data_IF_348886212644
#
_entry.id   IF_348886212644
#
_cell.length_a   1.000
_cell.length_b   1.000
_cell.length_c   1.000
_cell.angle_alpha   90.00
_cell.angle_beta   90.00
_cell.angle_gamma   90.00
#
_symmetry.space_group_name_H-M   'P 1'
#
loop_
_entity.id
_entity.type
_entity.pdbx_description
1 polymer ?
#
# COMPACT_ATOMS: atom_id res chain seq x y z
N UNK A 1 21.47 -12.46 -17.74
CA UNK A 1 21.91 -11.97 -16.29
C UNK A 1 20.42 -12.64 -15.19
N UNK A 2 21.13 -13.38 -14.56
CA UNK A 2 20.35 -14.51 -13.45
C UNK A 2 19.99 -13.67 -12.15
N UNK A 3 19.25 -12.65 -11.41
CA UNK A 3 19.07 -12.09 -10.67
C UNK A 3 19.51 -13.42 -9.12
N UNK A 4 20.65 -12.46 -8.57
CA UNK A 4 20.89 -13.13 -7.53
C UNK A 4 21.03 -12.74 -6.05
N UNK A 5 20.43 -13.30 -5.10
CA UNK A 5 20.34 -13.01 -3.49
C UNK A 5 21.67 -12.13 -3.49
N UNK A 6 21.18 -10.82 -3.38
CA UNK A 6 22.70 -10.09 -2.97
C UNK A 6 24.08 -10.09 -1.31
N UNK A 7 24.58 -10.66 -1.51
CA UNK A 7 25.78 -11.22 -0.87
C UNK A 7 26.89 -9.96 -0.30
N UNK A 8 26.85 -9.24 0.96
CA UNK A 8 27.81 -8.32 1.47
C UNK A 8 29.19 -8.85 1.09
N UNK A 9 30.18 -8.39 0.46
CA UNK A 9 31.28 -8.88 -0.14
C UNK A 9 32.18 -9.00 1.33
N UNK A 10 33.13 -9.97 1.29
CA UNK A 10 34.16 -10.19 2.49
C UNK A 10 34.89 -8.37 2.21
N UNK A 11 35.44 -7.54 1.04
CA UNK A 11 36.01 -6.57 1.40
C UNK A 11 34.91 -5.16 0.22
N UNK A 12 35.45 -4.38 0.44
CA UNK A 12 34.88 -3.31 -0.69
C UNK A 12 36.03 -2.78 -1.35
N UNK A 13 36.17 -2.66 -2.76
CA UNK A 13 37.58 -2.41 -3.59
C UNK A 13 36.70 -1.79 -4.91
N UNK A 14 37.25 -0.59 -4.77
CA UNK A 14 36.94 0.77 -5.75
C UNK A 14 36.17 0.89 -5.11
N UNK A 15 35.64 1.89 -6.30
CA UNK A 15 34.03 3.14 -6.17
C UNK A 15 33.12 2.19 -6.50
N UNK A 16 32.04 1.44 -5.88
CA UNK A 16 30.98 1.05 -5.32
C UNK A 16 29.50 2.25 -5.40
N UNK A 17 28.64 1.52 -6.19
CA UNK A 17 27.26 2.23 -5.53
C UNK A 17 26.50 0.93 -5.47
N UNK A 18 25.95 0.89 -4.65
CA UNK A 18 24.95 -0.05 -4.12
C UNK A 18 23.61 0.55 -3.72
N UNK A 19 22.44 0.29 -4.78
CA UNK A 19 21.43 0.62 -5.11
C UNK A 19 20.35 -0.32 -4.32
N UNK A 20 19.73 -0.20 -3.33
CA UNK A 20 18.77 -1.03 -2.82
C UNK A 20 17.42 -0.86 -3.02
N UNK A 21 16.65 -2.21 -3.61
CA UNK A 21 15.62 -1.80 -4.12
C UNK A 21 14.70 -3.19 -4.37
N UNK A 22 15.51 -4.08 -3.34
CA UNK A 22 14.64 -5.56 -3.21
C UNK A 22 13.53 -5.55 -2.53
N UNK A 23 12.42 -4.32 -2.31
CA UNK A 23 11.00 -4.52 -1.65
C UNK A 23 11.22 -4.41 -0.27
N UNK A 24 9.82 -4.40 0.35
CA UNK A 24 9.64 -4.09 1.94
C UNK A 24 10.27 -5.06 2.82
N UNK A 25 10.74 -6.30 2.62
CA UNK A 25 11.03 -7.02 3.16
C UNK A 25 12.61 -7.23 3.39
N UNK A 26 13.53 -6.07 2.14
CA UNK A 26 14.67 -5.89 1.98
C UNK A 26 15.95 -6.88 3.12
N UNK A 27 15.88 -8.04 2.32
CA UNK A 27 17.28 -8.63 3.02
C UNK A 27 18.78 -8.20 2.87
N UNK A 28 18.76 -6.95 1.63
CA UNK A 28 19.89 -5.98 1.60
C UNK A 28 20.18 -4.99 3.03
N UNK A 29 19.28 -4.70 3.17
CA UNK A 29 18.91 -3.43 4.08
C UNK A 29 18.79 -3.79 5.29
N UNK A 30 18.51 -5.02 5.94
CA UNK A 30 18.50 -5.87 6.89
C UNK A 30 19.91 -6.35 7.18
N UNK A 31 20.27 -6.81 6.41
CA UNK A 31 22.16 -6.58 6.26
C UNK A 31 22.93 -5.88 6.74
N UNK A 32 22.77 -4.64 6.05
CA UNK A 32 23.29 -3.21 6.36
C UNK A 32 23.04 -2.92 7.00
N UNK A 33 21.95 -2.77 8.14
CA UNK A 33 21.73 -2.42 9.34
C UNK A 33 22.52 -1.39 10.16
N UNK A 34 23.42 -2.16 10.67
CA UNK A 34 24.58 -1.36 11.01
C UNK A 34 24.87 0.17 10.60
N UNK A 35 24.31 0.53 9.42
CA UNK A 35 25.03 1.55 8.22
C UNK A 35 23.87 2.35 8.00
N UNK A 36 22.56 1.83 8.35
CA UNK A 36 21.38 2.74 7.69
C UNK A 36 20.82 3.00 9.21
N UNK A 37 20.64 2.14 10.24
CA UNK A 37 19.90 2.27 11.57
C UNK A 37 18.86 1.32 11.51
N UNK A 38 17.73 1.27 12.66
CA UNK A 38 16.54 0.19 12.79
C UNK A 38 15.32 1.53 12.13
N UNK A 39 14.67 1.02 11.47
CA UNK A 39 13.17 1.74 11.18
C UNK A 39 13.29 1.81 12.21
N UNK A 40 12.12 3.52 12.65
CA UNK A 40 11.12 3.38 14.12
C UNK A 40 10.27 3.63 13.54
N UNK A 41 9.24 3.02 14.58
CA UNK A 41 8.07 2.79 14.18
C UNK A 41 6.94 4.01 15.07
N UNK A 42 7.83 4.47 16.12
CA UNK A 42 6.98 5.29 17.21
C UNK A 42 6.17 6.33 16.93
N UNK A 43 6.91 6.98 15.91
CA UNK A 43 5.68 8.17 14.70
C UNK A 43 4.02 7.40 14.22
N UNK A 44 3.98 6.41 14.12
CA UNK A 44 3.10 5.37 13.52
C UNK A 44 2.21 4.44 14.87
N UNK A 45 2.43 4.99 16.04
CA UNK A 45 1.63 4.50 17.14
C UNK A 45 0.63 5.13 17.75
N UNK A 46 -0.54 4.62 17.97
CA UNK A 46 -1.65 4.77 18.56
C UNK A 46 -1.38 3.90 20.39
N UNK A 47 -1.67 4.81 21.08
CA UNK A 47 -1.34 4.49 22.84
C UNK A 47 -0.02 3.55 22.78
N UNK A 48 1.09 4.08 22.46
CA UNK A 48 2.48 4.20 22.76
C UNK A 48 2.83 2.20 21.85
N UNK A 49 1.52 1.73 20.90
CA UNK A 49 1.45 0.23 20.00
C UNK A 49 1.58 0.89 18.84
N UNK A 50 2.67 0.62 18.22
CA UNK A 50 2.27 0.47 16.60
C UNK A 50 0.97 0.03 15.71
N UNK A 51 0.32 0.79 15.28
CA UNK A 51 -0.83 0.28 14.18
C UNK A 51 -0.41 -0.47 13.54
N UNK A 52 -0.94 -1.59 13.04
CA UNK A 52 -0.31 -2.31 12.00
C UNK A 52 -2.08 -3.01 11.48
N UNK A 53 -2.14 -2.72 10.26
CA UNK A 53 -3.34 -3.22 9.26
C UNK A 53 -3.08 -4.65 8.70
N UNK A 54 -4.08 -5.84 9.20
CA UNK A 54 -3.91 -6.98 8.41
C UNK A 54 -4.73 -6.74 7.35
N UNK A 55 -4.06 -7.37 6.01
CA UNK A 55 -4.45 -7.43 4.82
C UNK A 55 -4.74 -8.36 4.11
N UNK A 56 -6.10 -9.15 3.07
CA UNK A 56 -5.80 -9.96 3.13
C UNK A 56 -5.86 -9.48 1.15
N UNK A 57 -4.82 -10.02 0.58
CA UNK A 57 -4.41 -10.24 -0.81
C UNK A 57 -5.16 -11.06 -1.74
N UNK A 58 -6.35 -10.66 -2.53
CA UNK A 58 -6.47 -11.97 -3.66
C UNK A 58 -6.19 -11.32 -4.71
N UNK A 59 -5.79 -12.02 -5.41
CA UNK A 59 -5.48 -12.18 -7.34
C UNK A 59 -6.60 -12.62 -7.69
N UNK A 60 -6.77 -11.79 -8.81
CA UNK A 60 -8.21 -12.50 -9.81
C UNK A 60 -7.33 -12.56 -11.03
N UNK A 61 -8.15 -13.21 -12.08
CA UNK A 61 -7.86 -12.96 -13.37
C UNK A 61 -8.55 -11.67 -13.83
N UNK A 62 -7.62 -10.65 -14.73
CA UNK A 62 -8.20 -8.91 -14.73
C UNK A 62 -9.70 -9.29 -15.15
N UNK A 63 -10.11 -8.11 -13.94
CA UNK A 63 -11.63 -8.26 -14.02
C UNK A 63 -11.84 -7.71 -15.34
N UNK A 64 -13.14 -8.14 -15.79
CA UNK A 64 -13.86 -7.84 -16.76
C UNK A 64 -14.45 -6.43 -16.84
N UNK A 65 -14.34 -5.98 -15.83
CA UNK A 65 -13.99 -4.12 -15.30
C UNK A 65 -12.98 -3.23 -16.01
N UNK A 66 -13.19 -2.40 -16.29
CA UNK A 66 -12.38 -0.92 -17.00
C UNK A 66 -11.72 -0.11 -15.89
N UNK A 67 -10.19 -0.14 -15.69
CA UNK A 67 -9.43 0.41 -14.47
C UNK A 67 -10.65 1.46 -14.43
N UNK A 68 -10.65 2.40 -15.01
CA UNK A 68 -11.81 3.78 -14.85
C UNK A 68 -12.97 3.21 -13.80
N UNK A 69 -13.60 2.57 -14.11
CA UNK A 69 -14.72 2.34 -13.22
C UNK A 69 -15.11 1.28 -12.11
N UNK A 70 -13.12 0.74 -11.58
CA UNK A 70 -12.91 0.56 -10.78
C UNK A 70 -12.59 1.70 -9.34
N UNK A 71 -12.25 2.53 -9.52
CA UNK A 71 -11.66 4.13 -8.80
C UNK A 71 -12.84 4.81 -8.12
N UNK A 72 -14.12 4.90 -8.74
CA UNK A 72 -14.81 5.41 -7.68
C UNK A 72 -15.44 4.31 -6.59
N UNK A 73 -14.92 3.46 -7.30
CA UNK A 73 -16.05 1.97 -6.09
C UNK A 73 -14.46 2.04 -4.89
N UNK A 74 -13.70 2.04 -5.98
CA UNK A 74 -12.58 1.95 -4.39
C UNK A 74 -12.23 3.47 -3.92
N UNK A 75 -12.52 4.50 -3.92
CA UNK A 75 -12.16 5.65 -3.73
C UNK A 75 -13.65 5.79 -2.31
N UNK A 76 -14.53 5.46 -2.57
CA UNK A 76 -15.94 5.53 -1.87
C UNK A 76 -15.99 4.70 -0.58
N UNK A 77 -15.07 3.43 0.01
CA UNK A 77 -15.30 2.71 0.94
C UNK A 77 -13.76 2.76 1.27
N UNK A 78 -13.24 2.27 2.92
CA UNK A 78 -12.05 1.48 3.06
C UNK A 78 -11.46 0.49 3.08
N UNK A 79 -12.80 -0.20 3.11
CA UNK A 79 -12.73 -1.53 3.39
C UNK A 79 -11.79 -2.50 2.17
N UNK A 80 -12.20 -2.09 1.04
CA UNK A 80 -11.56 -2.92 -0.19
C UNK A 80 -10.80 -2.00 -0.89
N UNK A 81 -9.62 -2.28 -1.89
CA UNK A 81 -8.76 -1.63 -2.88
C UNK A 81 -8.66 -2.24 -3.96
N UNK A 82 -9.20 -1.97 -5.15
CA UNK A 82 -8.85 -2.40 -6.32
C UNK A 82 -7.35 -2.15 -6.84
N UNK A 83 -6.72 -3.16 -7.29
CA UNK A 83 -5.81 -2.65 -8.13
C UNK A 83 -5.48 -3.29 -9.33
N UNK A 84 -5.66 -2.30 -10.64
CA UNK A 84 -5.42 -2.91 -11.72
C UNK A 84 -4.54 -4.13 -12.43
N UNK A 85 -3.20 -3.49 -11.89
CA UNK A 85 -1.79 -3.93 -11.94
C UNK A 85 -1.57 -5.62 -12.38
N UNK A 86 -1.06 -5.85 -13.60
CA UNK A 86 -0.75 -7.31 -12.92
C UNK A 86 -1.75 -8.35 -13.03
N UNK A 87 -2.76 -7.94 -13.35
CA UNK A 87 -4.14 -8.78 -13.86
C UNK A 87 -4.99 -8.68 -12.92
N UNK A 88 -5.12 -7.39 -12.37
CA UNK A 88 -6.17 -6.95 -10.80
C UNK A 88 -5.77 -8.00 -9.18
N UNK A 89 -5.70 -7.35 -8.51
CA UNK A 89 -5.80 -7.68 -7.16
C UNK A 89 -6.53 -6.72 -6.31
N UNK A 90 -7.54 -7.44 -5.34
CA UNK A 90 -8.59 -6.74 -4.48
C UNK A 90 -7.62 -7.21 -3.34
N UNK A 91 -7.47 -6.13 -2.39
CA UNK A 91 -7.20 -5.96 -1.10
C UNK A 91 -8.08 -5.85 -0.10
N UNK A 92 -8.05 -6.59 0.73
CA UNK A 92 -9.10 -6.23 1.98
C UNK A 92 -8.60 -6.21 3.37
N UNK A 93 -8.94 -4.83 3.93
CA UNK A 93 -8.61 -4.82 5.34
C UNK A 93 -9.54 -5.58 6.27
N UNK A 94 -8.61 -6.32 7.23
CA UNK A 94 -9.42 -6.90 8.10
C UNK A 94 -9.24 -6.33 9.72
N UNK A 95 -10.61 -6.94 10.39
CA UNK A 95 -10.35 -6.83 11.92
C UNK A 95 -9.04 -8.18 12.07
N UNK A 96 -9.11 -7.97 14.07
CA UNK A 96 -8.41 -9.04 14.24
C UNK A 96 -9.25 -10.25 14.57
N UNK A 97 -10.41 -10.32 14.39
CA UNK A 97 -11.31 -11.44 14.61
C UNK A 97 -11.37 -11.98 13.16
N UNK A 98 -11.88 -11.42 11.79
CA UNK A 98 -11.98 -12.12 10.79
C UNK A 98 -10.27 -12.40 10.02
N UNK A 99 -9.14 -11.93 10.76
CA UNK A 99 -7.88 -11.90 10.75
C UNK A 99 -7.76 -13.28 11.05
N UNK A 100 -8.50 -14.01 12.25
CA UNK A 100 -8.16 -15.15 12.95
C UNK A 100 -8.58 -16.35 12.15
N UNK A 101 -9.43 -15.93 11.16
CA UNK A 101 -10.46 -16.72 10.26
C UNK A 101 -9.00 -17.59 8.92
N UNK A 102 -8.18 -16.36 8.64
CA UNK A 102 -7.16 -16.95 8.07
C UNK A 102 -6.37 -18.22 8.60
N UNK A 103 -6.59 -19.19 8.50
CA UNK A 103 -6.46 -20.53 9.18
C UNK A 103 -6.11 -21.29 7.51
N UNK A 104 -4.94 -22.31 7.55
CA UNK A 104 -5.01 -23.27 6.41
C UNK A 104 -4.79 -24.62 7.50
N UNK A 105 -5.97 -25.53 6.89
CA UNK A 105 -6.32 -26.72 7.16
C UNK A 105 -5.32 -27.58 6.35
N UNK A 106 -3.83 -27.96 7.25
CA UNK A 106 -3.34 -28.90 6.65
C UNK A 106 -3.53 -30.84 7.26
N UNK A 107 -2.90 -31.74 6.69
CA UNK A 107 -3.62 -33.09 7.32
C UNK A 107 -3.56 -33.36 8.55
N UNK A 108 -2.82 -32.95 9.42
CA UNK A 108 -3.14 -32.77 10.73
C UNK A 108 -3.44 -31.75 11.29
N UNK A 109 -4.34 -30.92 11.09
CA UNK A 109 -5.01 -29.88 11.48
C UNK A 109 -4.82 -28.36 11.17
N UNK A 110 -4.73 -27.58 11.93
CA UNK A 110 -4.59 -25.75 11.26
C UNK A 110 -3.20 -25.18 11.28
N UNK A 111 -2.55 -25.05 10.04
CA UNK A 111 -1.32 -24.40 9.95
C UNK A 111 -1.33 -22.90 9.72
N UNK A 112 -0.09 -22.06 10.07
CA UNK A 112 -0.04 -20.75 9.71
C UNK A 112 0.54 -20.69 8.09
N UNK A 113 0.51 -21.23 7.19
CA UNK A 113 1.02 -21.16 6.20
C UNK A 113 0.52 -19.67 5.41
N UNK A 114 -0.39 -19.73 5.21
CA UNK A 114 -0.82 -18.06 4.71
C UNK A 114 -0.37 -16.83 5.79
N UNK A 115 -0.92 -17.00 6.88
CA UNK A 115 -1.03 -15.86 7.91
C UNK A 115 0.68 -15.97 8.31
N UNK A 116 1.48 -16.35 8.33
CA UNK A 116 3.48 -16.52 9.20
C UNK A 116 3.96 -16.65 7.84
N UNK A 117 3.74 -17.53 6.88
CA UNK A 117 5.11 -18.03 5.75
C UNK A 117 4.86 -17.18 4.69
N UNK A 118 3.50 -16.17 4.68
CA UNK A 118 3.33 -15.26 3.21
C UNK A 118 2.97 -16.37 2.18
N UNK A 119 1.91 -17.65 2.48
CA UNK A 119 1.78 -18.55 1.74
C UNK A 119 1.10 -17.95 0.68
N UNK A 120 0.71 -17.57 -0.92
CA UNK A 120 -0.36 -17.72 -1.93
C UNK A 120 -0.86 -19.23 -1.70
N UNK A 121 -2.43 -19.44 -1.66
CA UNK A 121 -3.34 -20.05 -1.75
C UNK A 121 -3.83 -20.04 -2.92
N UNK A 122 -3.52 -20.84 -4.00
CA UNK A 122 -4.29 -21.15 -5.56
C UNK A 122 -5.28 -21.87 -5.72
N UNK A 123 -6.27 -21.82 -6.64
CA UNK A 123 -7.09 -22.38 -7.08
C UNK A 123 -6.87 -23.94 -7.34
N UNK A 124 -8.00 -24.69 -6.73
CA UNK A 124 -7.42 -26.19 -7.52
C UNK A 124 -9.13 -27.22 -6.65
N UNK A 125 -9.43 -27.38 -7.80
CA UNK A 125 -10.97 -28.12 -8.15
C UNK A 125 -11.76 -27.57 -7.01
N UNK A 126 -11.93 -26.28 -7.04
CA UNK A 126 -12.99 -25.45 -5.76
C UNK A 126 -12.41 -24.78 -4.69
N UNK A 127 -11.39 -25.69 -4.65
CA UNK A 127 -10.97 -25.01 -3.32
C UNK A 127 -9.58 -24.45 -3.64
N UNK A 128 -9.18 -23.59 -2.29
CA UNK A 128 -7.67 -22.64 -2.82
C UNK A 128 -6.74 -23.74 -1.64
N UNK A 129 -5.58 -23.83 -2.21
CA UNK A 129 -4.31 -24.84 -1.97
C UNK A 129 -3.02 -24.02 -1.87
N UNK A 130 -2.59 -24.58 -0.29
CA UNK A 130 -0.89 -24.56 -0.46
C UNK A 130 -0.05 -25.82 -1.28
N UNK A 131 0.62 -25.40 -2.10
CA UNK A 131 1.19 -26.49 -2.69
C UNK A 131 2.46 -26.56 -1.95
N UNK A 132 2.95 -25.86 -1.00
CA UNK A 132 4.36 -25.82 -0.47
C UNK A 132 4.03 -26.58 0.69
N UNK A 133 2.67 -26.62 1.99
CA UNK A 133 2.24 -26.60 2.67
C UNK A 133 1.30 -28.04 2.81
N UNK A 134 0.85 -28.28 1.87
CA UNK A 134 -0.60 -29.15 1.35
C UNK A 134 -1.34 -28.91 2.33
N UNK A 135 -2.32 -27.50 2.13
CA UNK A 135 -3.18 -26.82 3.03
C UNK A 135 -4.48 -26.77 1.96
N UNK A 136 -5.65 -26.45 2.69
CA UNK A 136 -6.82 -25.98 2.20
C UNK A 136 -6.81 -24.60 2.73
N UNK A 137 -7.45 -23.44 2.19
CA UNK A 137 -7.71 -22.16 2.83
C UNK A 137 -8.83 -22.06 3.99
N UNK A 138 -8.93 -22.76 4.98
CA UNK A 138 -10.23 -23.01 5.78
C UNK A 138 -11.42 -22.07 5.37
N UNK A 139 -11.51 -20.81 5.11
CA UNK A 139 -12.74 -19.81 4.73
C UNK A 139 -13.59 -20.67 3.00
N UNK A 140 -12.54 -20.88 2.20
CA UNK A 140 -13.03 -21.37 1.32
C UNK A 140 -13.97 -22.41 1.58
N UNK A 141 -13.57 -23.37 2.50
CA UNK A 141 -14.92 -25.15 2.64
C UNK A 141 -15.15 -25.21 3.93
N UNK A 142 -15.42 -23.87 4.61
CA UNK A 142 -15.79 -24.33 5.96
C UNK A 142 -17.30 -23.50 5.86
N UNK A 143 -18.28 -24.18 5.64
CA UNK A 143 -19.34 -23.51 5.55
C UNK A 143 -20.28 -22.37 6.46
N UNK A 144 -19.31 -22.64 7.65
CA UNK A 144 -19.53 -21.65 9.08
C UNK A 144 -18.40 -20.39 9.31
N UNK A 145 -17.58 -20.27 8.03
CA UNK A 145 -16.75 -19.03 7.52
C UNK A 145 -17.85 -17.95 7.84
N UNK A 146 -17.21 -16.85 8.68
CA UNK A 146 -18.47 -15.44 8.86
C UNK A 146 -17.05 -14.63 7.56
N UNK A 147 -15.92 -14.87 7.23
CA UNK A 147 -15.13 -14.50 6.05
C UNK A 147 -15.02 -14.63 4.66
N UNK A 148 -15.07 -15.65 4.36
CA UNK A 148 -16.03 -16.17 2.85
C UNK A 148 -16.95 -15.41 2.28
N UNK A 149 -17.96 -15.31 2.76
CA UNK A 149 -19.30 -14.47 2.10
C UNK A 149 -18.49 -13.10 2.14
N UNK A 150 -17.87 -12.21 2.85
CA UNK A 150 -17.56 -10.73 2.50
C UNK A 150 -16.45 -11.23 1.50
N UNK A 151 -15.66 -11.94 1.51
CA UNK A 151 -14.73 -12.26 0.21
C UNK A 151 -15.64 -12.29 -1.09
N UNK A 152 -16.03 -12.94 -1.28
CA UNK A 152 -17.37 -12.60 -2.44
C UNK A 152 -18.31 -11.84 -2.66
N UNK A 153 -18.61 -11.07 -1.21
CA UNK A 153 -19.37 -9.52 -2.09
C UNK A 153 -17.91 -9.02 -2.69
N UNK A 154 -16.79 -8.77 -2.06
CA UNK A 154 -15.39 -8.08 -2.37
C UNK A 154 -15.19 -8.08 -3.74
N UNK A 155 -15.33 -9.71 -4.23
CA UNK A 155 -15.06 -10.06 -5.46
C UNK A 155 -16.11 -9.45 -6.27
N UNK A 156 -17.62 -9.65 -5.97
CA UNK A 156 -18.47 -9.28 -7.02
C UNK A 156 -18.67 -7.81 -6.95
N UNK A 157 -18.52 -6.83 -6.27
CA UNK A 157 -18.31 -5.76 -6.23
C UNK A 157 -17.50 -4.75 -7.09
N UNK A 158 -16.46 -5.61 -7.53
CA UNK A 158 -15.20 -5.62 -8.85
C UNK A 158 -15.88 -6.43 -10.32
N UNK A 159 -17.01 -6.72 -10.20
CA UNK A 159 -17.16 -7.51 -11.27
C UNK A 159 -16.32 -8.73 -11.82
N UNK A 160 -15.58 -9.52 -10.26
CA UNK A 160 -15.13 -11.02 -10.44
C UNK A 160 -15.91 -11.90 -9.64
N UNK A 161 -16.10 -13.10 -9.99
CA UNK A 161 -16.50 -13.94 -9.01
C UNK A 161 -15.42 -15.39 -8.22
N UNK A 162 -15.86 -15.97 -7.68
CA UNK A 162 -14.83 -16.87 -6.76
C UNK A 162 -13.73 -17.84 -8.12
N UNK A 163 -14.73 -18.10 -9.55
CA UNK A 163 -13.12 -18.92 -10.34
C UNK A 163 -12.96 -17.76 -10.84
N UNK A 164 -12.51 -16.50 -11.05
CA UNK A 164 -11.63 -15.61 -11.82
C UNK A 164 -10.37 -16.00 -10.49
N UNK A 165 -10.67 -16.10 -9.47
CA UNK A 165 -9.34 -15.81 -8.15
C UNK A 165 -8.26 -16.89 -8.56
N UNK A 166 -6.94 -16.17 -8.45
CA UNK A 166 -6.03 -17.00 -8.87
C UNK A 166 -5.05 -17.30 -8.16
N UNK A 167 -5.23 -16.58 -6.61
CA UNK A 167 -4.40 -16.54 -5.36
C UNK A 167 -5.06 -15.48 -4.06
N UNK A 168 -4.57 -16.07 -3.12
CA UNK A 168 -5.16 -15.34 -1.85
C UNK A 168 -4.10 -15.51 -0.99
N UNK A 169 -3.27 -14.67 -0.46
CA UNK A 169 -2.70 -14.58 0.35
C UNK A 169 -3.16 -13.12 1.51
N UNK A 170 -1.84 -13.18 2.54
CA UNK A 170 -1.98 -12.40 3.81
C UNK A 170 -1.04 -12.07 4.21
N UNK A 171 -1.07 -10.28 4.48
CA UNK A 171 0.13 -9.91 5.18
C UNK A 171 -0.13 -8.91 5.57
N UNK A 172 0.45 -8.08 6.62
CA UNK A 172 0.69 -7.41 7.23
C UNK A 172 1.43 -5.21 6.99
N UNK A 173 0.26 -4.81 6.95
CA UNK A 173 0.95 -3.25 6.36
C UNK A 173 1.08 -2.41 8.39
N UNK A 174 2.76 -1.98 8.51
CA UNK A 174 2.93 -1.29 9.41
C UNK A 174 3.29 0.02 8.52
N UNK A 175 3.56 1.00 9.40
CA UNK A 175 4.46 2.48 8.77
C UNK A 175 4.98 2.14 9.64
N UNK A 176 7.08 2.78 9.06
CA UNK A 176 8.34 2.77 9.65
C UNK A 176 8.74 3.70 9.26
N UNK A 177 9.49 5.11 9.91
CA UNK A 177 10.42 5.58 9.58
C UNK A 177 11.84 5.37 9.59
N UNK A 178 12.44 5.72 8.03
CA UNK A 178 13.77 5.79 7.75
C UNK A 178 14.50 7.20 8.55
N UNK A 179 15.17 7.22 9.77
CA UNK A 179 16.12 7.67 9.96
C UNK A 179 17.11 8.18 8.82
N UNK A 180 17.93 7.52 8.23
CA UNK A 180 18.63 7.57 6.82
C UNK A 180 18.34 6.99 5.46
N UNK A 181 18.88 7.45 4.62
CA UNK A 181 18.54 6.70 3.01
C UNK A 181 19.78 6.04 2.67
N UNK A 182 20.67 7.11 2.81
CA UNK A 182 22.13 7.10 1.80
C UNK A 182 23.24 6.48 3.27
N UNK A 183 24.06 5.91 3.28
CA UNK A 183 25.18 5.51 4.18
C UNK A 183 26.67 5.24 3.42
N UNK A 184 27.29 5.18 4.02
CA UNK A 184 28.80 4.97 3.45
C UNK A 184 28.88 3.76 3.97
N UNK A 185 29.39 2.49 3.23
CA UNK A 185 29.81 1.14 3.39
C UNK A 185 30.91 0.98 4.07
N UNK A 186 31.80 1.99 2.90
CA UNK A 186 33.60 1.70 2.82
C UNK A 186 33.60 3.40 2.44
N UNK A 187 35.28 3.49 2.60
CA UNK A 187 35.42 4.67 2.31
C UNK A 187 35.48 5.33 1.04
N UNK A 188 35.32 4.53 -0.06
CA UNK A 188 34.63 4.77 -1.02
C UNK A 188 33.48 4.35 -1.61
N UNK A 189 32.77 3.79 -0.86
CA UNK A 189 31.23 2.94 -1.11
C UNK A 189 30.71 3.39 -0.56
N UNK A 190 29.27 3.75 -1.57
CA UNK A 190 27.99 4.30 -0.48
C UNK A 190 26.68 3.29 -0.90
N UNK A 191 25.48 2.83 0.00
CA UNK A 191 24.87 2.58 -0.32
C UNK A 191 23.30 3.32 -0.17
N UNK A 192 22.64 3.01 -1.13
CA UNK A 192 21.04 3.86 -1.44
C UNK A 192 20.03 2.94 -1.04
N UNK A 193 18.89 3.26 0.05
CA UNK A 193 17.79 2.98 0.32
C UNK A 193 17.10 3.10 -1.07
N UNK A 194 16.14 2.76 -2.00
CA UNK A 194 14.59 3.40 -2.64
C UNK A 194 13.67 2.41 -2.86
N UNK A 195 12.95 2.81 -3.44
CA UNK A 195 11.38 2.31 -3.57
C UNK A 195 10.81 1.84 -1.80
N UNK A 196 10.14 0.62 -2.40
CA UNK A 196 9.71 0.07 -0.82
C UNK A 196 10.68 -0.57 0.06
N UNK A 197 12.23 -0.32 -0.47
CA UNK A 197 12.98 -0.74 0.45
C UNK A 197 13.24 0.36 1.55
N UNK A 198 13.24 1.52 0.96
CA UNK A 198 13.19 2.31 1.73
C UNK A 198 11.70 2.93 2.03
N UNK A 199 10.79 3.63 1.62
CA UNK A 199 9.75 3.97 1.80
C UNK A 199 8.46 2.86 1.77
N UNK A 200 8.69 1.85 2.09
CA UNK A 200 7.35 0.72 2.31
C UNK A 200 6.21 1.21 2.31
N UNK A 201 5.45 1.54 1.49
CA UNK A 201 4.20 2.35 1.54
C UNK A 201 3.10 1.68 1.97
N UNK A 202 1.94 2.72 2.58
CA UNK A 202 0.91 1.70 3.81
C UNK A 202 0.21 1.66 2.07
N UNK A 203 -1.15 0.90 2.89
CA UNK A 203 -2.49 0.56 1.55
C UNK A 203 -3.02 1.88 1.41
N UNK A 204 -2.23 2.69 0.35
CA UNK A 204 -2.81 3.84 -0.34
C UNK A 204 -3.11 3.54 -1.65
N UNK A 205 -3.76 3.84 -2.44
CA UNK A 205 -3.90 3.97 -4.13
C UNK A 205 -2.95 4.71 -4.54
N UNK A 206 -2.05 3.94 -5.33
CA UNK A 206 -1.32 4.69 -6.23
C UNK A 206 -0.10 5.55 -6.65
N UNK A 207 0.50 5.57 -5.16
CA UNK A 207 1.61 6.08 -5.16
C UNK A 207 2.39 5.11 -5.05
N UNK A 208 2.73 3.68 -4.70
CA UNK A 208 4.30 3.30 -4.52
C UNK A 208 5.43 3.38 -5.27
N UNK A 209 5.16 3.11 -6.60
CA UNK A 209 5.36 3.03 -8.23
C UNK A 209 6.39 4.58 -8.46
N UNK A 210 5.38 5.68 -8.25
CA UNK A 210 5.97 7.00 -8.08
C UNK A 210 7.06 7.27 -7.49
N UNK A 211 6.97 7.02 -6.35
CA UNK A 211 7.65 7.47 -5.03
C UNK A 211 8.84 6.31 -4.97
N UNK A 212 8.88 5.32 -5.92
CA UNK A 212 10.17 4.15 -6.15
C UNK A 212 10.77 5.11 -7.81
N UNK A 213 10.39 5.11 -8.74
CA UNK A 213 10.65 6.14 -9.58
C UNK A 213 11.02 7.48 -9.56
N UNK A 214 10.74 8.34 -8.95
CA UNK A 214 11.20 9.26 -8.10
C UNK A 214 12.57 9.12 -7.55
N UNK A 215 12.86 8.15 -6.13
CA UNK A 215 13.92 8.27 -5.57
C UNK A 215 15.18 7.67 -6.31
N UNK A 216 14.82 6.69 -7.21
CA UNK A 216 16.03 6.39 -8.39
C UNK A 216 16.31 6.85 -9.32
N UNK A 217 15.25 8.15 -10.08
CA UNK A 217 15.77 9.89 -10.55
C UNK A 217 16.81 10.59 -9.60
N UNK A 218 16.23 10.88 -8.65
CA UNK A 218 17.06 11.57 -7.42
C UNK A 218 18.25 10.91 -7.20
N UNK A 219 18.64 9.44 -7.46
CA UNK A 219 19.61 8.82 -7.11
C UNK A 219 20.75 9.63 -8.66
N UNK A 220 20.00 8.96 -9.25
CA UNK A 220 20.39 9.25 -11.01
C UNK A 220 21.51 10.84 -11.33
N UNK A 221 20.46 11.54 -11.17
CA UNK A 221 20.91 12.60 -11.48
C UNK A 221 21.95 13.45 -10.54
N UNK A 222 21.77 12.45 -9.33
CA UNK A 222 22.98 13.42 -8.21
C UNK A 222 24.32 12.56 -8.66
N UNK A 223 24.06 11.17 -9.26
CA UNK A 223 25.43 10.18 -9.28
C UNK A 223 26.30 11.22 -10.83
N UNK A 224 25.14 11.43 -11.81
CA UNK A 224 25.68 12.12 -13.12
C UNK A 224 25.98 12.99 -12.56
N UNK A 225 25.39 14.21 -11.80
CA UNK A 225 26.08 15.57 -11.33
C UNK A 225 27.60 15.73 -10.58
N UNK A 226 27.55 14.85 -10.16
CA UNK A 226 28.86 14.29 -8.71
C UNK A 226 29.76 13.63 -9.10
N UNK A 227 29.52 12.64 -9.86
CA UNK A 227 31.02 12.22 -10.37
C UNK A 227 31.56 12.76 -11.71
N UNK A 228 32.82 12.86 -11.04
CA UNK A 228 34.53 13.73 -11.31
C UNK A 228 35.10 12.89 -12.15
N UNK A 229 34.89 11.69 -12.01
CA UNK A 229 36.32 10.91 -11.91
C UNK A 229 37.33 10.56 -10.47
N UNK A 230 36.36 11.12 -9.21
CA UNK A 230 37.00 11.11 -8.07
C UNK A 230 36.23 10.19 -7.44
N UNK A 231 36.59 9.84 -6.00
CA UNK A 231 36.13 8.91 -4.85
C UNK A 231 34.97 9.95 -4.01
N UNK A 232 33.58 9.38 -4.29
CA UNK A 232 32.39 10.35 -3.79
C UNK A 232 32.83 10.52 -2.23
N UNK A 233 31.98 11.28 -1.43
CA UNK A 233 31.93 12.06 -0.49
C UNK A 233 30.73 11.65 0.07
N UNK A 234 30.27 11.94 1.29
CA UNK A 234 28.86 11.92 1.76
C UNK A 234 27.95 13.37 1.81
N UNK A 235 28.59 14.23 1.46
CA UNK A 235 28.34 15.70 1.10
C UNK A 235 27.95 15.54 -0.24
N UNK A 236 28.32 14.90 -0.96
CA UNK A 236 28.00 14.60 -2.66
C UNK A 236 26.48 14.16 -2.84
N UNK A 237 25.90 13.73 -1.37
CA UNK A 237 24.61 12.82 -2.07
C UNK A 237 23.47 13.56 -0.46
N UNK A 238 23.81 14.92 -0.10
CA UNK A 238 23.14 15.79 0.63
C UNK A 238 21.81 16.12 -0.12
N UNK A 239 21.65 16.23 -1.05
CA UNK A 239 20.02 16.85 -1.73
C UNK A 239 19.57 15.32 -1.99
N UNK A 240 20.39 13.98 -2.52
CA UNK A 240 19.23 12.96 -2.48
C UNK A 240 18.88 12.71 -1.42
N UNK A 241 19.55 12.47 0.17
CA UNK A 241 19.20 12.34 1.20
C UNK A 241 17.88 13.25 1.90
N UNK A 242 18.27 14.70 1.51
CA UNK A 242 16.93 15.71 1.62
C UNK A 242 15.64 15.39 0.83
N UNK A 243 15.89 14.92 -0.49
CA UNK A 243 14.80 14.37 -1.02
C UNK A 243 13.95 13.66 -0.75
N UNK A 244 14.44 11.85 -0.30
CA UNK A 244 14.37 10.72 0.60
C UNK A 244 13.38 11.18 1.74
N UNK A 245 13.89 12.00 2.69
CA UNK A 245 13.26 12.48 3.20
C UNK A 245 11.82 13.07 3.38
N UNK A 246 11.93 14.02 2.28
CA UNK A 246 10.34 14.82 1.49
C UNK A 246 9.43 14.18 0.65
N UNK A 247 9.93 12.49 0.63
CA UNK A 247 9.56 12.18 0.22
C UNK A 247 8.78 10.89 1.37
N UNK A 248 9.64 10.86 2.41
CA UNK A 248 9.25 10.02 3.30
C UNK A 248 7.94 10.78 4.05
N UNK A 249 7.74 11.88 3.91
CA UNK A 249 7.45 12.77 4.96
C UNK A 249 5.84 13.08 4.27
N UNK A 250 6.19 13.08 3.06
CA UNK A 250 4.88 13.41 1.74
C UNK A 250 4.06 12.11 1.97
N UNK A 251 4.43 11.02 1.93
CA UNK A 251 3.87 9.41 1.31
C UNK A 251 3.72 8.84 2.49
N UNK A 252 4.39 9.15 4.20
CA UNK A 252 4.21 8.19 5.03
C UNK A 252 3.51 9.26 6.33
N UNK A 253 4.31 9.81 6.63
CA UNK A 253 3.89 11.26 7.84
C UNK A 253 2.88 11.59 7.95
N UNK A 254 2.13 12.23 6.13
CA UNK A 254 0.80 12.79 6.04
C UNK A 254 -0.22 11.88 5.36
N UNK A 255 0.17 10.62 5.00
CA UNK A 255 -0.78 9.44 5.36
C UNK A 255 -1.39 8.95 6.58
N UNK A 256 -0.07 8.71 7.36
CA UNK A 256 -0.36 8.32 8.80
C UNK A 256 -1.95 9.26 9.53
N UNK A 257 -1.72 10.14 9.53
CA UNK A 257 -2.78 11.33 9.55
C UNK A 257 -4.26 11.07 9.46
N UNK A 258 -4.45 10.27 8.05
CA UNK A 258 -5.35 9.96 7.75
C UNK A 258 -5.86 8.39 8.15
N UNK A 259 -4.80 7.74 8.30
CA UNK A 259 -4.95 6.43 8.97
C UNK A 259 -5.73 6.73 9.98
N UNK A 260 -5.31 6.88 10.67
CA UNK A 260 -5.90 7.27 12.21
C UNK A 260 -7.22 7.48 11.99
N UNK A 261 -7.78 8.41 11.03
CA UNK A 261 -9.15 8.34 10.15
C UNK A 261 -10.32 8.96 11.98
N UNK A 262 -9.88 10.12 12.33
CA UNK A 262 -10.39 10.82 13.90
C UNK A 262 -11.65 11.23 13.72
N UNK A 263 -12.38 10.79 14.61
CA UNK A 263 -13.56 11.15 14.76
C UNK A 263 -13.93 12.24 14.91
N UNK A 264 -15.42 12.80 15.42
CA UNK A 264 -15.73 14.23 15.16
C UNK A 264 -14.76 15.06 16.54
N UNK A 265 -14.34 14.63 17.70
CA UNK A 265 -14.36 14.74 18.68
C UNK A 265 -12.22 14.46 18.90
N UNK A 266 -11.78 14.10 17.39
CA UNK A 266 -10.79 14.07 16.98
C UNK A 266 -9.83 12.78 17.44
N UNK A 267 -10.57 11.88 18.13
CA UNK A 267 -10.17 10.90 18.77
C UNK A 267 -9.58 10.16 17.38
N UNK A 268 -8.94 9.01 17.39
CA UNK A 268 -7.81 8.25 16.51
C UNK A 268 -9.02 7.03 16.31
N UNK A 269 -9.57 7.07 15.55
CA UNK A 269 -10.63 6.04 15.30
C UNK A 269 -10.38 5.13 14.13
N UNK A 270 -9.16 4.25 13.91
CA UNK A 270 -8.62 3.22 12.90
C UNK A 270 -10.31 2.73 12.01
N UNK A 271 -9.20 2.14 11.07
CA UNK A 271 -10.62 1.26 9.83
C UNK A 271 -11.23 -0.40 10.87
N UNK A 272 -10.63 -0.54 11.65
CA UNK A 272 -10.45 -2.03 12.19
C UNK A 272 -11.90 -1.40 13.07
N UNK A 273 -12.01 -0.60 13.91
CA UNK A 273 -13.35 -0.29 14.75
C UNK A 273 -14.16 0.28 14.10
N UNK A 274 -14.35 0.75 12.56
CA UNK A 274 -15.25 1.20 12.04
C UNK A 274 -15.76 -0.16 10.94
N UNK A 275 -15.09 -0.51 10.57
CA UNK A 275 -15.39 -2.41 10.43
C UNK A 275 -16.46 -3.23 11.52
N UNK A 276 -15.63 -3.14 12.41
CA UNK A 276 -16.43 -3.42 13.97
C UNK A 276 -17.74 -3.27 14.43
N UNK A 277 -18.13 -1.90 13.97
CA UNK A 277 -19.42 -1.22 14.22
C UNK A 277 -19.98 -1.66 12.71
N UNK A 278 -19.59 -1.27 11.51
CA UNK A 278 -20.37 -1.89 10.29
C UNK A 278 -20.69 -2.83 10.32
N UNK A 279 -20.44 -4.56 11.41
CA UNK A 279 -20.74 -5.65 11.42
C UNK A 279 -21.63 -5.80 12.62
N UNK A 280 -22.10 -4.40 13.41
CA UNK A 280 -23.11 -4.49 14.12
C UNK A 280 -24.12 -4.13 13.76
N UNK A 281 -25.54 -4.11 13.88
CA UNK A 281 -27.15 -4.01 13.46
C UNK A 281 -26.75 -2.07 14.40
N UNK A 282 -28.16 -1.23 14.23
CA UNK A 282 -29.33 -2.09 12.51
C UNK A 282 -28.67 -1.94 11.20
N UNK A 283 -29.62 -2.42 10.37
CA UNK A 283 -29.05 -2.87 8.93
C UNK A 283 -30.53 -2.09 8.65
N UNK A 284 -30.66 -0.99 8.40
CA UNK A 284 -30.88 -0.48 6.94
C UNK A 284 -30.54 -0.46 5.96
N UNK A 285 -31.19 -1.44 4.50
CA UNK A 285 -30.75 -1.52 3.77
C UNK A 285 -30.59 -0.15 2.64
N UNK A 286 -32.11 0.18 2.99
CA UNK A 286 -32.58 1.35 1.71
C UNK A 286 -31.71 2.63 2.16
N UNK A 287 -31.14 2.83 2.68
CA UNK A 287 -30.42 3.73 3.85
C UNK A 287 -28.81 3.88 3.22
N UNK A 288 -28.63 2.68 3.66
CA UNK A 288 -27.26 2.33 3.17
C UNK A 288 -26.64 2.46 1.81
N UNK A 289 -27.79 1.69 0.85
CA UNK A 289 -27.93 1.69 -0.19
C UNK A 289 -27.70 3.28 -0.79
N UNK A 290 -28.65 4.29 -0.51
CA UNK A 290 -28.51 5.91 -0.91
C UNK A 290 -27.46 6.09 -0.28
N UNK A 291 -27.14 6.12 0.66
CA UNK A 291 -25.50 6.57 1.42
C UNK A 291 -24.35 6.42 -0.09
N UNK A 292 -24.68 5.12 0.55
CA UNK A 292 -22.96 4.56 -0.30
C UNK A 292 -22.69 5.09 -1.98
N UNK A 293 -23.94 4.80 -2.30
CA UNK A 293 -24.25 5.43 -4.25
C UNK A 293 -24.32 6.89 -4.31
N UNK A 294 -24.63 7.61 -3.61
CA UNK A 294 -24.69 9.11 -3.38
C UNK A 294 -22.74 9.42 -3.09
N UNK A 295 -22.33 8.84 -2.06
CA UNK A 295 -21.30 8.97 -2.32
C UNK A 295 -19.80 8.67 -3.06
N UNK A 296 -20.66 7.23 -4.16
CA UNK A 296 -19.89 7.03 -5.26
C UNK A 296 -20.31 8.33 -6.08
N UNK A 297 -21.54 8.89 -6.41
CA UNK A 297 -21.87 9.42 -7.38
C UNK A 297 -20.82 11.21 -7.18
N UNK A 298 -21.28 11.07 -5.97
CA UNK A 298 -19.72 12.76 -5.55
C UNK A 298 -18.52 12.91 -5.49
N UNK A 299 -17.85 11.34 -5.55
CA UNK A 299 -16.55 10.63 -6.47
C UNK A 299 -16.47 10.95 -7.51
N UNK A 300 -17.50 10.36 -8.21
CA UNK A 300 -17.72 10.67 -9.67
C UNK A 300 -17.61 12.01 -10.60
N UNK A 301 -18.20 12.56 -9.97
CA UNK A 301 -18.52 14.01 -10.53
C UNK A 301 -17.16 14.97 -9.76
N UNK A 302 -16.52 14.77 -9.08
CA UNK A 302 -15.37 14.96 -8.76
C UNK A 302 -14.30 14.59 -9.77
N UNK A 303 -14.16 13.46 -10.17
CA UNK A 303 -13.32 12.86 -10.86
C UNK A 303 -13.27 13.00 -12.23
N UNK A 304 -14.19 13.55 -13.06
CA UNK A 304 -15.43 13.12 -14.23
C UNK A 304 -13.96 13.84 -15.83
N UNK A 305 -13.95 14.68 -15.08
CA UNK A 305 -12.52 15.80 -16.13
C UNK A 305 -11.26 14.61 -15.95
N UNK A 306 -10.86 14.09 -15.22
CA UNK A 306 -9.50 13.43 -15.15
C UNK A 306 -9.55 12.19 -15.45
N UNK A 307 -10.65 11.20 -15.80
CA UNK A 307 -10.25 10.00 -16.02
C UNK A 307 -11.14 9.81 -17.57
N UNK A 308 -10.86 8.49 -17.79
CA UNK A 308 -11.64 7.82 -19.10
C UNK A 308 -13.08 7.59 -18.99
N UNK A 309 -13.53 7.38 -19.83
CA UNK A 309 -15.42 7.13 -19.71
C UNK A 309 -15.98 6.47 -18.50
N UNK A 310 -16.25 6.76 -17.61
CA UNK A 310 -16.77 6.37 -16.33
C UNK A 310 -17.86 5.54 -16.94
N UNK A 311 -18.50 4.26 -15.64
CA UNK A 311 -20.01 3.79 -16.42
C UNK A 311 -20.59 4.59 -16.12
N UNK A 312 -22.21 3.92 -16.53
CA UNK A 312 -23.43 4.64 -15.94
C UNK A 312 -23.62 4.53 -14.32
N UNK A 313 -24.77 5.58 -14.10
CA UNK A 313 -25.09 5.51 -12.31
C UNK A 313 -25.75 3.64 -12.28
N UNK A 314 -26.62 3.28 -13.05
CA UNK A 314 -27.36 2.24 -12.73
C UNK A 314 -25.82 1.17 -12.45
N UNK A 315 -24.70 1.18 -13.50
CA UNK A 315 -23.89 0.11 -13.55
C UNK A 315 -23.32 0.20 -11.83
N UNK A 316 -23.28 1.50 -11.40
CA UNK A 316 -22.71 1.47 -9.82
C UNK A 316 -23.84 1.06 -9.05
N UNK A 317 -24.63 1.53 -9.09
CA UNK A 317 -26.11 1.46 -8.00
C UNK A 317 -26.27 -0.35 -8.42
N UNK A 318 -26.13 -1.17 -9.43
CA UNK A 318 -26.28 -2.38 -9.58
C UNK A 318 -25.36 -3.16 -8.79
N UNK A 319 -24.34 -2.80 -8.73
CA UNK A 319 -23.00 -3.20 -7.68
C UNK A 319 -23.49 -2.77 -6.25
N UNK A 320 -24.07 -2.12 -5.89
CA UNK A 320 -23.91 -1.72 -5.12
C UNK A 320 -25.39 -2.54 -3.62
N UNK A 321 -26.17 -2.61 -4.83
CA UNK A 321 -27.49 -3.41 -4.59
C UNK A 321 -27.19 -4.94 -4.54
N UNK A 322 -25.96 -5.03 -5.31
CA UNK A 322 -25.87 -7.09 -4.98
C UNK A 322 -25.21 -7.01 -3.71
N UNK A 323 -24.71 -5.96 -2.87
CA UNK A 323 -23.60 -6.40 -1.59
C UNK A 323 -24.79 -7.14 -0.66
N UNK A 324 -24.41 -8.06 0.36
CA UNK A 324 -24.92 -8.38 1.19
C UNK A 324 -25.19 -7.14 2.43
N UNK A 325 -26.17 -6.82 3.06
CA UNK A 325 -26.36 -5.92 3.52
C UNK A 325 -25.69 -5.36 5.18
N UNK A 326 -24.73 -6.53 5.64
CA UNK A 326 -23.97 -6.29 6.50
C UNK A 326 -21.95 -5.57 5.86
N UNK A 327 -22.05 -6.24 4.81
CA UNK A 327 -20.87 -5.73 4.06
C UNK A 327 -21.48 -4.25 3.97
N UNK A 328 -22.07 -3.81 3.00
CA UNK A 328 -23.05 -2.72 2.63
C UNK A 328 -22.54 -1.54 3.97
N UNK A 329 -22.64 -1.94 5.27
CA UNK A 329 -22.89 -1.29 6.04
C UNK A 329 -21.15 -0.79 6.54
N UNK A 330 -20.50 -1.94 6.58
CA UNK A 330 -19.34 -1.66 6.71
C UNK A 330 -18.36 -1.13 5.67
N UNK A 331 -18.97 -1.28 4.55
CA UNK A 331 -18.21 0.20 3.16
C UNK A 331 -19.01 1.08 3.91
N UNK A 332 -19.45 1.59 4.15
CA UNK A 332 -20.97 3.10 5.07
C UNK A 332 -19.57 3.39 5.82
N UNK A 333 -19.92 2.67 6.95
CA UNK A 333 -18.77 3.22 7.97
C UNK A 333 -17.41 3.61 8.25
N UNK A 334 -17.44 2.49 7.02
CA UNK A 334 -15.70 2.54 6.81
C UNK A 334 -14.94 4.28 6.42
N UNK A 335 -16.37 4.64 5.31
CA UNK A 335 -16.24 5.69 4.95
C UNK A 335 -15.49 5.82 3.75
N UNK A 336 -15.41 7.11 2.87
CA UNK A 336 -14.62 7.49 1.78
C UNK A 336 -13.19 7.45 2.31
N UNK A 337 -12.27 7.11 1.34
CA UNK A 337 -10.87 7.60 1.56
C UNK A 337 -10.14 9.48 1.57
N UNK A 338 -9.74 9.58 2.68
CA UNK A 338 -9.71 11.02 2.24
C UNK A 338 -8.37 11.54 1.55
N UNK A 339 -8.83 11.33 0.61
CA UNK A 339 -7.77 11.66 -0.91
C UNK A 339 -7.20 13.37 -0.47
N UNK A 340 -8.09 14.18 -0.17
CA UNK A 340 -7.74 15.31 -0.02
C UNK A 340 -6.96 16.16 0.93
N UNK A 341 -6.94 15.62 1.99
CA UNK A 341 -5.92 16.25 3.20
C UNK A 341 -4.46 15.93 2.73
N UNK A 342 -4.68 14.94 2.34
CA UNK A 342 -2.93 13.96 1.88
C UNK A 342 -3.04 14.93 0.23
N UNK A 343 -3.16 15.34 -0.17
CA UNK A 343 -3.13 16.50 -1.53
C UNK A 343 -2.53 17.33 -1.25
N UNK A 344 -1.53 18.06 -2.23
CA UNK A 344 -0.29 18.89 -2.13
C UNK A 344 0.40 18.95 -2.93
N UNK A 345 1.54 19.78 -2.61
CA UNK A 345 2.88 20.17 -3.72
C UNK A 345 3.33 18.32 -3.33
N UNK A 346 3.67 18.09 -4.96
CA UNK A 346 4.52 16.86 -5.26
C UNK A 346 6.21 17.03 -4.45
N UNK A 347 6.60 16.25 -4.56
CA UNK A 347 8.31 16.12 -4.12
C UNK A 347 8.95 16.47 -5.33
N UNK A 348 9.58 17.30 -6.17
CA UNK A 348 10.27 18.18 -7.06
C UNK A 348 11.71 17.29 -6.88
N UNK A 349 11.58 16.20 -8.32
CA UNK A 349 13.26 15.95 -8.39
C UNK A 349 13.71 16.49 -9.49
N UNK A 350 15.43 16.84 -9.14
CA UNK A 350 16.13 17.25 -10.00
C UNK A 350 15.84 16.48 -11.39
N UNK A 351 16.08 16.96 -12.34
CA UNK A 351 16.63 16.47 -13.68
C UNK A 351 17.68 16.66 -14.39
N UNK A 352 17.92 16.03 -15.24
CA UNK A 352 19.15 16.17 -16.19
C UNK A 352 19.48 17.14 -16.73
N UNK A 353 18.20 17.90 -17.28
CA UNK A 353 19.09 19.35 -18.34
C UNK A 353 19.57 20.58 -17.43
N UNK A 354 19.85 21.40 -18.25
CA UNK A 354 20.88 22.15 -17.51
C UNK A 354 19.77 23.30 -17.35
N UNK A 355 19.59 24.03 -15.86
CA UNK A 355 18.65 24.78 -15.36
C UNK A 355 18.91 26.38 -15.80
N UNK A 356 18.03 26.42 -17.04
CA UNK A 356 18.07 27.70 -17.59
C UNK A 356 17.65 28.66 -15.89
N UNK A 357 18.30 29.89 -16.00
CA UNK A 357 18.24 30.65 -14.74
C UNK A 357 16.77 31.30 -14.81
N UNK A 358 15.81 30.83 -14.23
CA UNK A 358 14.85 31.39 -13.56
C UNK A 358 15.04 33.09 -12.64
N UNK A 359 14.83 34.27 -13.59
CA UNK A 359 15.13 35.13 -12.99
C UNK A 359 14.75 35.39 -11.83
N UNK A 360 15.10 36.04 -10.85
CA UNK A 360 15.15 36.71 -9.47
C UNK A 360 13.60 37.02 -9.24
N UNK A 361 13.19 36.20 -8.48
CA UNK A 361 11.33 37.42 -8.00
C UNK A 361 11.59 37.40 -6.98
N UNK A 362 11.17 38.84 -6.53
CA UNK A 362 11.41 39.64 -5.24
C UNK A 362 10.82 39.27 -4.32
N UNK A 363 11.54 38.85 -3.04
CA UNK A 363 10.89 39.72 -1.64
C UNK A 363 10.09 38.66 -0.95
N UNK A 364 10.16 37.77 -0.06
CA UNK A 364 9.57 37.58 1.32
C UNK A 364 10.57 37.77 1.89
N UNK A 365 10.59 38.63 2.62
CA UNK A 365 11.17 39.15 3.90
C UNK A 365 11.08 38.74 5.46
N UNK A 366 11.21 37.12 5.87
CA UNK A 366 11.29 36.74 7.15
C UNK A 366 11.75 37.55 8.37
N UNK A 367 10.71 38.64 8.97
CA UNK A 367 10.84 39.11 10.17
C UNK A 367 10.94 38.05 11.19
N UNK A 368 12.35 38.66 11.75
CA UNK A 368 12.42 37.88 12.87
C UNK A 368 11.67 38.16 14.34
#
# INVERSE_FOLDING_TARGET
MLPQAYTVPSRWDGLHVLAIADGARSATRESLKPHFGTPSRELFSVDGSPLDERVLGIRVVSSKVLDEHTVPLTVAQNRFLFNSMGGGFINMRLTAEEASEIVALGANGPIACIGRFGCTMRPEGGRFVCDRHRSVFKPSVDKLSYLWPRILDGLRFFGAGAADVVGITSFTLGMQQMSKFTAQLAPSTYGFLLGDAANSLHFWPGRGLNTGLKSAQSLAVTLLQRWKGRGFRAADFAQHEGTMQQLQYREKSRAWTTMLMPDPDGMPRGIEDRIRDGLTGPFDREALVAEMFQRVKDIKARMGDRMGPLATDEWYLGRIQALDVRTLKVMVESGAWITREIGGDEVVVPTAAPEVPVGLRPGLSLVS
#
